data_IF_866805872142
#
_entry.id   IF_866805872142
#
_cell.length_a   1.000
_cell.length_b   1.000
_cell.length_c   1.000
_cell.angle_alpha   90.00
_cell.angle_beta   90.00
_cell.angle_gamma   90.00
#
_symmetry.space_group_name_H-M   'P 1'
#
loop_
_entity.id
_entity.type
_entity.pdbx_description
1 polymer ?
#
# COMPACT_ATOMS: atom_id res chain seq x y z
N UNK A 1 -11.35 10.89 38.57
CA UNK A 1 -11.69 9.34 37.90
C UNK A 1 -10.71 9.08 37.00
N UNK A 2 -9.44 8.51 36.82
CA UNK A 2 -8.95 7.43 35.89
C UNK A 2 -10.07 7.61 34.61
N UNK A 3 -9.50 8.70 33.36
CA UNK A 3 -10.53 8.30 32.47
C UNK A 3 -10.44 7.14 31.50
N UNK A 4 -11.41 6.41 31.56
CA UNK A 4 -11.11 5.02 30.64
C UNK A 4 -10.88 5.29 29.36
N UNK A 5 -9.55 4.30 29.66
CA UNK A 5 -8.88 4.43 28.15
C UNK A 5 -9.91 4.26 26.24
N UNK A 6 -9.04 4.86 25.75
CA UNK A 6 -9.86 4.65 24.44
C UNK A 6 -10.02 3.48 24.02
N UNK A 7 -11.07 3.06 22.88
CA UNK A 7 -11.04 1.71 22.66
C UNK A 7 -9.94 1.58 21.72
N UNK A 8 -9.59 0.04 21.18
CA UNK A 8 -8.55 -0.07 20.52
C UNK A 8 -8.56 -1.38 19.86
N UNK A 9 -8.16 -1.32 18.34
CA UNK A 9 -7.94 -2.58 18.09
C UNK A 9 -6.62 -3.05 17.88
N UNK A 10 -6.42 -4.62 18.46
CA UNK A 10 -5.47 -5.32 18.96
C UNK A 10 -5.12 -6.49 17.85
N UNK A 11 -4.49 -6.78 16.80
CA UNK A 11 -4.13 -8.31 16.58
C UNK A 11 -2.46 -8.32 16.34
N UNK A 12 -2.61 -9.70 15.76
CA UNK A 12 -0.99 -10.14 15.55
C UNK A 12 -0.89 -9.73 13.99
N UNK A 13 -2.37 -10.63 13.19
CA UNK A 13 -2.38 -10.24 12.00
C UNK A 13 -3.57 -10.38 11.67
N UNK A 14 -3.65 -9.40 10.28
CA UNK A 14 -4.80 -9.55 9.27
C UNK A 14 -4.49 -9.80 8.23
N UNK A 15 -4.93 -11.01 7.44
CA UNK A 15 -5.00 -11.63 6.29
C UNK A 15 -6.20 -11.40 5.44
N UNK A 16 -5.79 -11.24 4.30
CA UNK A 16 -6.99 -11.25 3.34
C UNK A 16 -6.84 -12.25 2.01
N UNK A 17 -7.53 -12.46 0.91
CA UNK A 17 -7.07 -13.47 0.33
C UNK A 17 -8.63 -13.72 -0.53
N UNK A 18 -8.36 -13.41 -2.00
CA UNK A 18 -9.16 -14.03 -3.18
C UNK A 18 -10.08 -13.07 -2.75
N UNK A 19 -9.88 -11.41 -3.03
CA UNK A 19 -10.98 -10.47 -2.90
C UNK A 19 -11.86 -10.02 -3.79
N UNK A 20 -12.06 -10.80 -4.50
CA UNK A 20 -12.75 -9.96 -6.48
C UNK A 20 -12.10 -11.10 -7.10
N UNK A 21 -13.10 -10.85 -8.31
CA UNK A 21 -13.48 -11.81 -9.28
C UNK A 21 -12.16 -12.72 -10.04
N UNK A 22 -12.61 -13.90 -10.29
CA UNK A 22 -11.75 -14.27 -10.91
C UNK A 22 -11.37 -13.88 -12.25
N UNK A 23 -10.58 -14.48 -13.50
CA UNK A 23 -10.53 -13.56 -14.62
C UNK A 23 -11.34 -13.59 -15.56
N UNK A 24 -11.73 -12.32 -15.76
CA UNK A 24 -12.89 -11.90 -16.96
C UNK A 24 -12.73 -13.04 -18.07
N UNK A 25 -13.30 -13.52 -18.47
CA UNK A 25 -13.85 -14.69 -19.14
C UNK A 25 -13.58 -13.79 -20.54
N UNK A 26 -13.28 -14.15 -21.31
CA UNK A 26 -12.95 -14.07 -23.03
C UNK A 26 -14.42 -13.76 -23.34
N UNK A 27 -15.50 -12.74 -23.54
CA UNK A 27 -16.67 -12.71 -24.01
C UNK A 27 -17.06 -11.56 -24.16
N UNK A 28 -17.52 -10.74 -25.18
CA UNK A 28 -17.81 -9.67 -26.04
C UNK A 28 -18.92 -9.39 -24.58
N UNK A 29 -18.33 -7.82 -24.30
CA UNK A 29 -19.08 -6.64 -23.46
C UNK A 29 -20.25 -6.99 -22.45
N UNK A 30 -19.31 -7.21 -21.56
CA UNK A 30 -20.42 -6.74 -20.32
C UNK A 30 -20.27 -5.15 -19.72
N UNK A 31 -21.75 -4.53 -20.31
CA UNK A 31 -21.75 -3.38 -19.72
C UNK A 31 -21.06 -2.66 -18.81
N UNK A 32 -21.25 -1.41 -19.07
CA UNK A 32 -21.11 -0.22 -17.63
C UNK A 32 -22.01 -0.64 -16.47
N UNK A 33 -21.23 -1.42 -15.63
CA UNK A 33 -21.50 -1.75 -14.53
C UNK A 33 -20.91 -0.63 -13.22
N UNK A 34 -21.88 0.59 -12.49
CA UNK A 34 -21.74 1.38 -11.77
C UNK A 34 -19.86 0.69 -11.24
N UNK A 35 -19.32 2.11 -11.75
CA UNK A 35 -17.83 1.93 -11.25
C UNK A 35 -17.37 1.97 -9.97
N UNK A 36 -18.53 2.52 -9.40
CA UNK A 36 -18.53 2.94 -7.43
C UNK A 36 -18.90 1.76 -7.08
N UNK A 37 -19.10 0.89 -7.19
CA UNK A 37 -19.02 -0.73 -6.85
C UNK A 37 -17.89 -1.46 -6.97
N UNK A 38 -16.72 -0.90 -7.79
CA UNK A 38 -15.18 -1.82 -7.97
C UNK A 38 -14.59 -1.31 -6.90
N UNK A 39 -14.53 -0.16 -6.72
CA UNK A 39 -14.01 0.46 -5.43
C UNK A 39 -14.07 -0.01 -4.33
N UNK A 40 -14.26 -1.06 -3.10
CA UNK A 40 -14.79 -2.02 -2.17
C UNK A 40 -14.03 -2.77 -1.55
N UNK A 41 -13.11 -3.37 -3.11
CA UNK A 41 -11.94 -4.67 -3.03
C UNK A 41 -11.11 -4.42 -2.64
N UNK A 42 -10.95 -4.08 -1.49
CA UNK A 42 -9.56 -3.36 -0.95
C UNK A 42 -8.85 -5.17 -0.10
N UNK A 43 -7.59 -5.24 -0.11
CA UNK A 43 -7.50 -6.77 0.61
C UNK A 43 -7.80 -6.12 1.94
N UNK A 44 -7.38 -4.77 2.41
CA UNK A 44 -7.31 -3.99 3.90
C UNK A 44 -7.50 -2.63 3.60
N UNK A 45 -8.77 -2.11 4.18
CA UNK A 45 -9.20 -0.51 4.32
C UNK A 45 -9.09 0.14 5.75
N UNK A 46 -8.01 1.39 5.93
CA UNK A 46 -8.76 1.87 7.20
C UNK A 46 -8.96 2.78 6.96
N UNK A 47 -9.78 3.57 7.83
CA UNK A 47 -10.48 5.16 7.99
C UNK A 47 -9.98 5.71 9.38
N UNK A 48 -9.85 6.81 9.19
CA UNK A 48 -9.62 7.71 10.43
C UNK A 48 -8.93 7.08 11.64
N UNK A 49 -7.97 6.25 11.46
CA UNK A 49 -7.36 5.36 12.67
C UNK A 49 -5.93 5.93 13.02
N UNK A 50 -5.41 6.41 14.30
CA UNK A 50 -4.26 7.08 14.98
C UNK A 50 -3.64 5.44 15.68
N UNK A 51 -2.32 5.75 15.96
CA UNK A 51 -1.80 4.96 16.89
C UNK A 51 -1.68 4.48 18.16
N UNK A 52 -2.83 5.28 18.72
CA UNK A 52 -3.77 5.03 19.92
C UNK A 52 -4.57 3.97 20.27
N UNK A 53 -5.08 3.52 18.95
CA UNK A 53 -6.54 2.97 18.46
C UNK A 53 -6.34 2.10 17.59
N UNK A 54 -4.86 1.55 16.78
CA UNK A 54 -4.88 0.99 16.20
C UNK A 54 -3.63 0.15 16.50
N UNK A 55 -3.33 -1.20 16.77
CA UNK A 55 -1.92 -1.93 17.31
C UNK A 55 -2.10 -3.48 16.40
N UNK A 56 -1.87 -3.43 15.12
CA UNK A 56 -1.64 -4.56 14.54
C UNK A 56 -0.29 -4.63 13.44
N UNK A 57 0.56 -5.82 14.02
CA UNK A 57 1.82 -6.31 14.21
C UNK A 57 1.88 -6.30 12.28
N UNK A 58 1.02 -7.21 11.28
CA UNK A 58 1.61 -7.41 10.37
C UNK A 58 -0.17 -7.73 9.69
N UNK A 59 -0.08 -6.93 7.94
CA UNK A 59 -1.22 -6.88 7.38
C UNK A 59 -0.66 -7.92 6.23
N UNK A 60 -1.50 -8.80 5.61
CA UNK A 60 -0.83 -9.60 4.12
C UNK A 60 -2.07 -9.23 3.60
N UNK A 61 -1.71 -8.98 2.36
CA UNK A 61 -2.78 -9.69 1.14
C UNK A 61 -2.54 -9.66 0.00
N UNK A 62 -3.27 -10.88 -0.44
CA UNK A 62 -3.21 -11.59 -1.60
C UNK A 62 -4.76 -11.96 -2.42
N UNK A 63 -4.01 -11.07 -3.65
CA UNK A 63 -5.49 -11.07 -5.07
C UNK A 63 -6.82 -10.58 -4.31
N UNK A 64 -6.59 -9.12 -3.51
CA UNK A 64 -7.51 -8.17 -3.71
C UNK A 64 -8.21 -7.71 -5.03
N UNK A 65 -9.51 -7.45 -5.29
CA UNK A 65 -10.08 -7.08 -5.98
C UNK A 65 -10.01 -5.51 -6.82
N UNK A 66 -8.81 -4.89 -5.59
CA UNK A 66 -8.88 -3.46 -6.15
C UNK A 66 -7.23 -3.48 -5.58
N UNK A 67 -7.27 -2.56 -4.63
CA UNK A 67 -5.84 -2.68 -3.87
C UNK A 67 -5.34 -3.52 -2.66
N UNK A 68 -4.04 -3.89 -2.82
CA UNK A 68 -3.74 -4.22 -1.53
C UNK A 68 -3.67 -3.83 -0.51
N UNK A 69 -3.40 -2.62 0.08
CA UNK A 69 -3.95 -2.09 1.28
C UNK A 69 -4.18 -0.27 0.89
N UNK A 70 -5.55 -0.15 1.60
CA UNK A 70 -6.29 1.48 1.36
C UNK A 70 -5.76 2.07 2.29
N UNK A 71 -5.39 3.41 3.10
CA UNK A 71 -5.55 4.39 4.37
C UNK A 71 -5.84 5.42 3.80
N UNK A 72 -7.21 5.92 4.30
CA UNK A 72 -7.96 7.18 3.86
C UNK A 72 -7.32 7.55 5.72
N UNK A 73 -7.11 8.78 5.79
CA UNK A 73 -6.66 10.40 6.91
C UNK A 73 -5.98 9.05 8.03
N UNK A 74 -5.33 8.38 7.97
CA UNK A 74 -5.05 7.17 8.84
C UNK A 74 -3.20 7.30 9.44
N UNK A 75 -2.66 6.88 10.34
CA UNK A 75 -1.57 7.27 10.57
C UNK A 75 -0.85 5.52 11.47
N UNK A 76 -0.43 4.66 10.73
CA UNK A 76 -0.43 3.17 10.85
C UNK A 76 0.81 2.72 10.96
N UNK A 77 1.34 1.97 11.48
CA UNK A 77 2.53 1.47 12.55
C UNK A 77 2.53 0.48 12.18
N UNK A 78 3.50 -0.53 11.45
CA UNK A 78 3.41 -2.19 10.61
C UNK A 78 4.55 -2.62 11.08
N UNK A 79 4.93 -3.97 12.02
CA UNK A 79 6.07 -4.67 11.83
C UNK A 79 6.23 -5.49 10.26
N UNK A 80 5.18 -5.78 9.77
CA UNK A 80 5.35 -6.71 8.51
C UNK A 80 4.02 -5.80 8.05
N UNK A 81 4.41 -5.76 6.23
CA UNK A 81 3.38 -5.91 5.06
C UNK A 81 3.20 -6.41 4.02
N UNK A 82 2.89 -7.76 3.83
CA UNK A 82 2.88 -8.29 2.43
C UNK A 82 1.73 -7.79 1.45
N UNK A 83 1.96 -7.72 0.43
CA UNK A 83 0.99 -7.59 -0.39
C UNK A 83 1.01 -8.32 -1.64
N UNK A 84 0.45 -9.51 -2.64
CA UNK A 84 0.51 -9.68 -3.75
C UNK A 84 -0.33 -9.74 -4.45
N UNK A 85 0.14 -9.47 -5.97
CA UNK A 85 -1.18 -9.38 -7.04
C UNK A 85 -2.04 -9.07 -6.41
N UNK A 86 -2.35 -7.44 -6.21
CA UNK A 86 -3.73 -6.55 -6.00
C UNK A 86 -4.74 -6.35 -7.71
N UNK A 87 -5.40 -6.28 -7.92
CA UNK A 87 -6.32 -6.12 -9.34
C UNK A 87 -5.56 -4.66 -9.67
N UNK A 88 -5.32 -3.30 -8.75
CA UNK A 88 -4.87 -2.38 -8.61
C UNK A 88 -3.85 -1.87 -8.12
N UNK A 89 -3.44 -0.88 -7.04
CA UNK A 89 -2.17 -0.63 -6.15
C UNK A 89 -1.93 -1.44 -5.38
N UNK A 90 -0.28 -1.65 -5.50
CA UNK A 90 0.08 -2.03 -3.77
C UNK A 90 -0.04 -1.74 -2.28
N UNK A 91 -0.07 -0.22 -2.43
CA UNK A 91 -0.45 0.39 -1.08
C UNK A 91 -0.76 1.90 -2.03
N UNK A 92 -2.40 2.32 -1.58
CA UNK A 92 -2.95 3.71 -2.19
C UNK A 92 -3.10 4.17 -0.50
N UNK A 93 -2.58 5.59 -0.99
CA UNK A 93 -2.66 6.44 0.89
C UNK A 93 -3.20 7.86 0.48
N UNK A 94 -4.70 8.23 0.98
CA UNK A 94 -4.91 9.65 0.85
C UNK A 94 -5.20 9.81 2.51
N UNK A 95 -4.02 11.19 2.27
CA UNK A 95 -3.64 12.03 3.55
C UNK A 95 -3.26 10.85 5.18
N UNK A 96 -2.22 10.36 4.18
CA UNK A 96 -2.27 8.96 5.60
C UNK A 96 -0.90 8.34 5.34
N UNK A 97 0.12 7.95 6.29
CA UNK A 97 1.29 7.62 6.70
C UNK A 97 0.94 5.87 7.00
N UNK A 98 2.41 5.45 6.97
CA UNK A 98 2.20 4.06 6.84
C UNK A 98 3.69 3.72 7.36
N UNK A 99 4.30 3.25 8.12
CA UNK A 99 5.29 2.83 8.69
C UNK A 99 5.79 1.54 8.82
N UNK A 100 6.66 0.93 8.20
CA UNK A 100 7.05 -0.87 7.92
C UNK A 100 8.06 -1.09 8.90
N UNK A 101 8.51 -1.71 9.82
CA UNK A 101 9.43 -1.88 10.01
C UNK A 101 10.61 -3.22 10.29
N UNK A 102 9.55 -3.93 10.44
CA UNK A 102 10.71 -5.43 9.55
C UNK A 102 10.49 -6.02 8.23
N UNK A 103 10.01 -6.19 7.97
CA UNK A 103 9.45 -6.72 6.53
C UNK A 103 8.45 -5.94 5.57
N UNK A 104 8.92 -5.01 3.76
CA UNK A 104 7.71 -5.09 3.11
C UNK A 104 7.85 -5.75 2.16
N UNK A 105 7.11 -6.28 1.90
CA UNK A 105 6.34 -7.82 0.03
C UNK A 105 5.45 -6.53 -0.49
N UNK A 106 5.67 -6.81 -1.64
CA UNK A 106 4.74 -5.80 -2.54
C UNK A 106 5.32 -6.40 -4.19
N UNK A 107 4.83 -6.72 -4.27
CA UNK A 107 4.59 -7.63 -5.68
C UNK A 107 3.29 -7.85 -6.87
N UNK A 108 3.65 -6.00 -7.16
CA UNK A 108 2.43 -5.79 -8.31
C UNK A 108 2.93 -6.26 -9.63
N UNK A 109 3.06 -7.02 -10.01
CA UNK A 109 3.89 -7.59 -11.24
C UNK A 109 2.77 -6.85 -12.27
N UNK A 110 3.35 -6.03 -13.04
CA UNK A 110 2.21 -6.06 -14.43
C UNK A 110 1.80 -7.59 -15.05
N UNK A 111 0.63 -7.22 -15.52
CA UNK A 111 -0.23 -8.07 -16.07
C UNK A 111 -1.22 -7.87 -17.15
N UNK A 112 -0.82 -6.35 -17.78
CA UNK A 112 -1.63 -6.04 -18.95
C UNK A 112 -2.57 -4.75 -18.57
N UNK A 113 -3.21 -4.67 -17.22
CA UNK A 113 -3.79 -3.55 -16.89
C UNK A 113 -3.33 -2.56 -16.19
N UNK A 114 -3.90 -1.41 -16.83
CA UNK A 114 -3.76 -0.48 -16.63
C UNK A 114 -3.57 0.55 -15.32
N UNK A 115 -3.30 1.70 -14.99
CA UNK A 115 -3.50 2.03 -13.23
C UNK A 115 -3.01 0.89 -12.06
N UNK A 116 -1.62 0.26 -12.30
CA UNK A 116 -0.75 -0.83 -11.42
C UNK A 116 0.24 -0.73 -10.78
N UNK A 117 0.49 0.01 -9.62
CA UNK A 117 1.49 1.32 -9.01
C UNK A 117 1.90 0.44 -7.39
N UNK A 118 2.99 0.12 -7.31
CA UNK A 118 3.24 -0.25 -5.79
C UNK A 118 2.92 0.59 -4.82
N UNK A 119 2.93 2.25 -5.09
CA UNK A 119 2.87 3.52 -4.25
C UNK A 119 1.44 3.73 -5.06
N UNK A 120 0.79 4.12 -4.78
CA UNK A 120 0.10 5.48 -5.26
C UNK A 120 -0.42 6.17 -3.88
N UNK A 121 -0.14 8.06 -3.51
CA UNK A 121 -0.24 8.38 -2.84
C UNK A 121 -0.49 9.80 -2.96
N UNK A 122 -1.60 10.16 -2.12
CA UNK A 122 -2.76 11.47 -2.54
C UNK A 122 -2.60 12.14 -1.06
N UNK A 123 -2.49 13.72 -1.16
CA UNK A 123 -2.48 14.61 -0.20
C UNK A 123 -3.69 15.37 0.27
N UNK A 124 -4.58 15.39 0.00
CA UNK A 124 -5.72 15.90 0.01
C UNK A 124 -5.51 17.18 0.87
N UNK A 125 -5.76 16.37 2.42
CA UNK A 125 -5.89 17.47 3.55
C UNK A 125 -4.78 17.19 4.31
N UNK A 126 -3.34 16.36 4.28
CA UNK A 126 -2.97 15.73 5.04
C UNK A 126 -1.73 15.61 4.17
N UNK A 127 -0.43 14.91 4.81
CA UNK A 127 0.91 14.62 4.61
C UNK A 127 0.47 13.06 4.05
N UNK A 128 1.03 12.25 3.14
CA UNK A 128 1.07 10.76 2.62
C UNK A 128 2.58 10.43 2.02
N UNK A 129 2.54 9.28 2.89
CA UNK A 129 4.20 8.76 2.88
C UNK A 129 3.99 7.50 3.38
N UNK A 130 5.05 6.41 3.07
CA UNK A 130 5.37 5.60 3.64
C UNK A 130 6.88 5.39 3.76
N UNK A 131 6.77 5.28 4.96
CA UNK A 131 8.12 5.15 5.77
C UNK A 131 8.65 3.62 5.76
N UNK A 132 10.13 3.18 5.44
CA UNK A 132 10.54 1.85 5.78
C UNK A 132 11.58 1.84 6.68
N UNK A 133 11.77 1.30 7.98
CA UNK A 133 12.79 1.65 8.69
C UNK A 133 14.25 0.69 7.90
N UNK A 134 14.47 1.46 8.86
CA UNK A 134 16.48 0.51 9.01
C UNK A 134 16.66 -0.76 9.07
N UNK A 135 17.08 -1.66 8.65
CA UNK A 135 17.41 -2.84 8.45
C UNK A 135 15.99 -3.83 8.43
N UNK A 136 14.96 -2.80 7.46
CA UNK A 136 13.81 -3.61 6.83
C UNK A 136 13.91 -4.38 5.90
N UNK A 137 13.51 -5.70 5.54
CA UNK A 137 13.88 -6.45 4.45
C UNK A 137 12.73 -5.94 3.21
N UNK A 138 13.03 -5.33 2.32
CA UNK A 138 12.00 -5.22 1.19
C UNK A 138 12.39 -6.04 -0.18
N UNK A 139 11.23 -6.19 -0.54
CA UNK A 139 10.89 -6.97 -1.91
C UNK A 139 9.67 -6.63 -2.46
N UNK A 140 9.96 -5.51 -3.14
CA UNK A 140 9.00 -4.91 -4.18
C UNK A 140 9.17 -5.32 -5.44
N UNK A 141 8.36 -5.57 -6.07
CA UNK A 141 8.55 -5.73 -7.49
C UNK A 141 7.00 -4.82 -8.70
N UNK A 142 7.23 -4.32 -9.47
CA UNK A 142 6.31 -3.50 -10.07
C UNK A 142 6.81 -2.36 -10.36
N UNK A 143 5.35 -1.62 -11.11
CA UNK A 143 5.85 0.31 -11.21
C UNK A 143 5.66 0.68 -9.82
N UNK A 144 6.50 2.25 -9.62
CA UNK A 144 6.66 2.58 -8.82
C UNK A 144 5.38 3.47 -8.42
N UNK A 145 4.83 3.66 -9.24
CA UNK A 145 4.04 5.28 -8.96
C UNK A 145 4.22 6.07 -10.04
N UNK A 146 3.60 7.20 -10.33
CA UNK A 146 4.08 8.31 -10.84
C UNK A 146 3.75 9.39 -9.04
N UNK A 147 4.17 10.89 -9.79
CA UNK A 147 3.78 11.70 -9.15
C UNK A 147 5.08 11.79 -7.50
N UNK A 148 5.60 10.82 -7.29
CA UNK A 148 6.32 10.27 -6.28
C UNK A 148 7.64 10.64 -5.88
N UNK A 149 8.02 10.74 -4.48
CA UNK A 149 9.36 11.03 -4.11
C UNK A 149 10.20 9.70 -3.49
N UNK A 150 10.82 9.02 -4.17
CA UNK A 150 12.15 8.08 -3.62
C UNK A 150 13.09 8.63 -2.83
N UNK A 151 13.19 8.72 -1.37
CA UNK A 151 14.37 8.99 -0.52
C UNK A 151 15.28 7.59 -0.19
N UNK A 152 16.23 7.21 -0.49
CA UNK A 152 16.55 6.43 0.11
C UNK A 152 18.79 5.90 -0.47
N UNK A 153 19.38 5.96 0.24
CA UNK A 153 20.64 5.61 -0.09
C UNK A 153 20.96 3.68 -0.49
N UNK A 154 20.16 3.49 -0.27
CA UNK A 154 19.95 1.47 -0.24
C UNK A 154 18.83 1.12 -1.58
N UNK A 155 18.06 2.36 -1.73
CA UNK A 155 16.99 1.72 -2.73
C UNK A 155 17.35 2.01 -4.16
N UNK A 156 17.07 1.43 -5.54
CA UNK A 156 17.69 2.24 -6.70
C UNK A 156 16.57 3.36 -6.98
N UNK A 157 17.62 4.27 -7.50
CA UNK A 157 16.79 5.37 -7.69
C UNK A 157 15.77 5.09 -9.27
N UNK A 158 14.38 5.57 -8.99
CA UNK A 158 13.55 5.61 -9.71
C UNK A 158 14.08 5.97 -11.08
N UNK A 159 14.01 5.09 -12.42
CA UNK A 159 13.88 5.52 -14.00
C UNK A 159 13.07 6.56 -13.66
N UNK A 160 13.71 7.61 -14.89
CA UNK A 160 12.98 8.65 -15.49
C UNK A 160 11.39 8.42 -15.96
N UNK A 161 11.24 7.22 -16.60
CA UNK A 161 10.05 6.83 -17.07
C UNK A 161 9.30 6.24 -16.01
N UNK A 162 8.10 6.50 -15.50
CA UNK A 162 7.56 6.10 -14.38
C UNK A 162 6.61 4.43 -14.56
N UNK A 163 6.44 4.29 -16.09
CA UNK A 163 6.43 3.14 -16.18
C UNK A 163 6.74 2.36 -16.20
N UNK A 164 8.13 2.17 -16.00
CA UNK A 164 9.22 1.48 -16.05
C UNK A 164 9.08 0.42 -14.70
N UNK A 165 9.18 -0.99 -14.95
CA UNK A 165 9.42 -2.21 -13.93
C UNK A 165 10.55 -1.47 -12.80
N UNK A 166 9.89 -1.36 -11.94
CA UNK A 166 11.25 -1.48 -10.36
C UNK A 166 11.03 -2.03 -9.81
N UNK A 167 12.02 -2.96 -9.02
CA UNK A 167 12.20 -3.67 -8.32
C UNK A 167 13.43 -3.34 -7.25
N UNK A 168 13.39 -4.14 -5.92
CA UNK A 168 14.54 -4.02 -5.17
C UNK A 168 13.69 -5.68 -4.11
N UNK A 169 15.21 -6.33 -4.03
CA UNK A 169 15.11 -7.19 -2.77
C UNK A 169 16.59 -7.45 -2.35
N UNK A 170 16.36 -6.96 -0.90
CA UNK A 170 17.27 -7.00 0.19
C UNK A 170 17.17 -6.44 1.39
N UNK A 171 18.16 -5.75 1.80
CA UNK A 171 17.95 -5.17 3.42
C UNK A 171 18.04 -3.48 3.76
N UNK A 172 17.55 -2.77 3.65
CA UNK A 172 17.80 -0.97 4.10
C UNK A 172 19.02 -1.25 5.39
N UNK A 173 20.25 -1.36 4.69
CA UNK A 173 21.15 -1.29 5.93
C UNK A 173 21.76 0.26 6.22
N UNK A 174 21.79 0.85 4.97
CA UNK A 174 22.31 2.55 5.29
C UNK A 174 21.33 3.65 6.23
N UNK A 175 20.25 3.53 5.66
CA UNK A 175 19.27 4.46 6.17
C UNK A 175 17.77 3.82 6.24
N UNK A 176 17.01 4.32 7.00
CA UNK A 176 15.58 4.34 6.23
C UNK A 176 15.21 4.84 5.25
N UNK A 177 13.60 4.31 4.67
CA UNK A 177 13.59 4.62 3.06
C UNK A 177 12.51 5.53 3.41
N UNK A 178 12.16 6.76 2.44
CA UNK A 178 10.83 7.63 2.68
C UNK A 178 10.59 7.33 1.01
N UNK A 179 9.26 6.91 1.27
CA UNK A 179 8.36 7.58 -0.70
C UNK A 179 6.96 8.50 -0.03
N UNK A 180 6.73 9.51 -0.40
CA UNK A 180 6.04 10.60 -0.26
C UNK A 180 5.67 11.11 -1.64
N UNK A 181 4.05 11.80 -1.67
CA UNK A 181 3.83 12.14 -2.65
C UNK A 181 4.68 13.67 -2.99
N UNK A 182 4.60 14.04 -4.23
CA UNK A 182 4.83 15.82 -4.82
C UNK A 182 4.05 16.62 -4.84
N UNK A 183 2.68 15.48 -4.57
CA UNK A 183 1.36 16.36 -5.09
C UNK A 183 1.34 17.26 -3.85
N UNK A 184 0.68 18.71 -3.59
CA UNK A 184 0.07 19.76 -2.74
C UNK A 184 -1.27 19.51 -3.43
N UNK A 185 -2.30 18.99 -2.97
CA UNK A 185 -3.31 19.95 -3.60
C UNK A 185 -3.92 20.81 -2.90
#
# INVERSE_FOLDING_TARGET
KPGTPPSAFRAGLIAAYHLGHGDPAPGPARRRQDDRTQDDRDGFSLLGVGPQEWDVREVRSFHSGDDGIDLTNSQVALTRLRIVAPSEDGINLSSSTLRVARSLAVDVTANGVADRDIFDLETDHGPSYVEVARHCHVDIHGVLGDQLRLTSPDLPAPGRSTRKCYGFKGFLRKSPALVYSLTQD
#
